data_IF_689570468624
#
_entry.id   IF_689570468624
#
_cell.length_a   1.000
_cell.length_b   1.000
_cell.length_c   1.000
_cell.angle_alpha   90.00
_cell.angle_beta   90.00
_cell.angle_gamma   90.00
#
_symmetry.space_group_name_H-M   'P 1'
#
loop_
_entity.id
_entity.type
_entity.pdbx_description
1 polymer ?
#
# COMPACT_ATOMS: atom_id res chain seq x y z
N UNK A 1 14.15 2.17 -6.90
CA UNK A 1 13.16 1.88 -6.32
C UNK A 1 11.36 2.92 -6.97
N UNK A 2 12.00 3.63 -7.43
CA UNK A 2 11.26 4.63 -8.20
C UNK A 2 10.59 3.96 -9.56
N UNK A 3 11.16 3.19 -10.57
CA UNK A 3 10.71 2.51 -11.09
C UNK A 3 10.09 1.29 -11.34
N UNK A 4 10.28 0.84 -9.76
CA UNK A 4 9.21 0.09 -9.59
C UNK A 4 7.85 0.35 -8.88
N UNK A 5 8.08 1.02 -7.89
CA UNK A 5 6.83 1.43 -6.96
C UNK A 5 5.96 2.30 -7.62
N UNK A 6 6.75 3.54 -8.99
CA UNK A 6 6.15 3.80 -9.59
C UNK A 6 5.13 2.68 -10.29
N UNK A 7 5.80 2.02 -11.77
CA UNK A 7 5.02 1.45 -12.57
C UNK A 7 3.73 0.38 -11.22
N UNK A 8 4.43 -0.54 -10.49
CA UNK A 8 2.90 -1.01 -9.30
C UNK A 8 1.95 -0.24 -9.10
N UNK A 9 2.00 1.24 -8.65
CA UNK A 9 0.88 1.59 -8.24
C UNK A 9 0.12 2.65 -9.16
N UNK A 10 0.89 3.60 -9.95
CA UNK A 10 0.31 4.33 -10.91
C UNK A 10 -0.35 3.23 -12.51
N UNK A 11 0.65 2.13 -12.86
CA UNK A 11 -0.51 1.78 -13.49
C UNK A 11 -1.95 1.55 -13.58
N UNK A 12 -2.11 0.56 -12.12
CA UNK A 12 -3.69 0.43 -12.14
C UNK A 12 -4.17 1.72 -11.34
N UNK A 13 -3.72 2.30 -11.06
CA UNK A 13 -4.96 3.67 -10.49
C UNK A 13 -4.84 4.85 -11.54
N UNK A 14 -4.02 4.85 -12.24
CA UNK A 14 -4.43 5.93 -13.53
C UNK A 14 -5.10 4.79 -14.59
N UNK A 15 -5.60 3.62 -14.49
CA UNK A 15 -6.67 2.61 -15.35
C UNK A 15 -8.05 3.03 -15.08
N UNK A 16 -7.94 3.75 -13.83
CA UNK A 16 -9.79 3.59 -13.27
C UNK A 16 -10.05 5.16 -12.60
N UNK A 17 -11.62 5.65 -13.41
CA UNK A 17 -11.86 6.90 -12.89
C UNK A 17 -11.55 7.18 -11.11
N UNK A 18 -10.63 7.80 -11.04
CA UNK A 18 -10.94 8.27 -9.33
C UNK A 18 -11.06 7.13 -8.40
N UNK A 19 -10.03 6.38 -8.86
CA UNK A 19 -9.73 5.69 -7.21
C UNK A 19 -10.08 6.37 -5.72
N UNK A 20 -10.57 5.35 -4.39
CA UNK A 20 -11.19 5.98 -3.51
C UNK A 20 -10.42 5.29 -2.66
N UNK A 21 -10.51 3.82 -2.52
CA UNK A 21 -10.11 2.68 -1.55
C UNK A 21 -9.11 1.56 -2.57
N UNK A 22 -8.07 1.84 -1.63
CA UNK A 22 -6.76 0.59 -2.37
C UNK A 22 -6.58 0.05 -1.47
N UNK A 23 -5.87 -1.25 -1.55
CA UNK A 23 -5.38 -1.92 -0.61
C UNK A 23 -4.04 -2.18 -1.14
N UNK A 24 -3.04 -2.89 -0.46
CA UNK A 24 -1.49 -3.15 -0.70
C UNK A 24 -1.26 -3.69 0.14
N UNK A 25 -1.03 -5.12 -0.70
CA UNK A 25 0.12 -5.88 0.15
C UNK A 25 1.30 -6.14 0.27
N UNK A 26 1.79 -6.38 0.75
CA UNK A 26 3.41 -5.98 0.79
C UNK A 26 3.28 -4.45 1.01
N UNK A 27 4.97 -4.32 0.68
CA UNK A 27 5.45 -2.74 0.50
C UNK A 27 6.12 -2.51 2.18
N UNK A 28 6.05 -2.77 2.40
CA UNK A 28 6.81 -2.64 3.60
C UNK A 28 7.84 -1.28 4.30
N UNK A 29 8.52 -0.82 2.64
CA UNK A 29 9.19 0.32 3.15
C UNK A 29 8.46 1.20 3.04
N UNK A 30 7.33 1.39 2.50
CA UNK A 30 6.39 2.74 2.64
C UNK A 30 6.26 3.28 1.08
N UNK A 31 7.10 3.24 0.31
CA UNK A 31 7.59 3.79 -0.78
C UNK A 31 5.89 3.59 -1.96
N UNK A 32 5.60 2.34 -1.97
CA UNK A 32 4.40 2.49 -3.02
C UNK A 32 3.33 3.31 -2.17
N UNK A 33 3.28 3.30 -0.88
CA UNK A 33 2.28 4.08 -0.44
C UNK A 33 2.33 5.27 -0.63
N UNK A 34 3.62 5.90 -0.54
CA UNK A 34 3.75 7.21 -0.71
C UNK A 34 3.36 7.39 -2.19
N UNK A 35 3.63 6.54 -3.35
CA UNK A 35 2.89 6.67 -4.87
C UNK A 35 1.44 6.63 -4.65
N UNK A 36 0.91 5.79 -3.88
CA UNK A 36 -0.45 5.77 -4.04
C UNK A 36 -1.11 7.25 -3.57
N UNK A 37 -0.59 7.57 -2.41
CA UNK A 37 -0.70 8.94 -1.88
C UNK A 37 -0.85 10.05 -2.56
N UNK A 38 -0.33 10.01 -3.97
CA UNK A 38 -0.34 11.35 -4.98
C UNK A 38 -1.71 11.01 -5.37
N UNK A 39 -2.29 10.34 -5.85
CA UNK A 39 -3.85 10.21 -6.10
C UNK A 39 -5.03 10.86 -5.35
N UNK A 40 -5.13 12.28 -5.62
CA UNK A 40 -5.95 13.17 -4.39
C UNK A 40 -7.68 12.32 -4.45
N UNK A 41 -7.65 11.69 -5.84
CA UNK A 41 -8.92 11.01 -4.97
C UNK A 41 -8.92 9.85 -4.08
N UNK A 42 -7.52 9.36 -3.87
CA UNK A 42 -7.89 7.88 -3.06
C UNK A 42 -8.19 8.45 -1.32
N UNK A 43 -8.90 8.05 -0.70
CA UNK A 43 -9.54 8.26 0.82
C UNK A 43 -9.38 7.73 1.82
N UNK A 44 -9.14 6.11 1.69
CA UNK A 44 -8.77 5.14 2.12
C UNK A 44 -7.58 4.32 1.20
N UNK A 45 -6.14 4.07 2.15
CA UNK A 45 -5.31 2.70 2.33
C UNK A 45 -5.19 2.04 2.87
N UNK A 46 -5.96 0.65 2.84
CA UNK A 46 -5.35 0.00 3.70
C UNK A 46 -3.91 -0.87 3.34
N UNK A 47 -2.85 -1.00 4.10
CA UNK A 47 -1.81 -1.64 4.16
C UNK A 47 -1.63 -3.05 4.81
N UNK A 48 -1.40 -4.25 3.96
CA UNK A 48 -1.16 -5.32 4.63
C UNK A 48 0.28 -5.68 4.48
N UNK A 49 0.84 -5.80 5.82
CA UNK A 49 2.49 -6.34 6.05
C UNK A 49 2.74 -7.32 7.16
N UNK A 50 3.13 -8.32 6.50
CA UNK A 50 3.26 -9.71 7.43
C UNK A 50 4.04 -9.43 8.60
N UNK A 51 5.24 -8.51 8.12
CA UNK A 51 6.37 -8.34 9.48
C UNK A 51 6.66 -6.70 9.46
N UNK A 52 6.19 -7.07 10.74
CA UNK A 52 6.22 -5.73 11.85
C UNK A 52 7.88 -5.09 11.77
N UNK A 53 8.91 -6.02 11.69
CA UNK A 53 10.02 -5.52 11.36
C UNK A 53 10.85 -5.15 10.77
N UNK A 54 9.76 -5.07 9.03
CA UNK A 54 10.19 -5.00 8.08
C UNK A 54 9.56 -3.57 8.18
N UNK A 55 8.76 -2.84 8.48
CA UNK A 55 8.09 -1.89 8.73
C UNK A 55 9.43 -0.84 9.84
N UNK A 56 9.80 -1.28 11.04
CA UNK A 56 10.23 -0.64 11.81
C UNK A 56 11.70 0.01 11.60
N UNK A 57 12.35 -1.52 10.66
CA UNK A 57 13.54 -1.19 10.47
C UNK A 57 13.48 -0.24 8.82
N UNK A 58 11.78 -0.22 8.33
CA UNK A 58 12.12 0.98 6.92
C UNK A 58 11.40 2.49 7.50
N UNK A 59 10.85 2.70 8.73
CA UNK A 59 10.66 3.56 9.23
C UNK A 59 12.08 4.53 10.09
N UNK A 60 13.11 3.25 10.37
CA UNK A 60 14.09 4.06 11.20
C UNK A 60 15.08 4.62 9.80
N UNK A 61 15.75 3.35 9.24
CA UNK A 61 16.54 3.60 8.40
C UNK A 61 16.50 4.86 6.65
N UNK A 62 14.57 4.22 6.47
CA UNK A 62 14.17 4.37 5.28
C UNK A 62 13.29 5.56 5.24
N UNK A 63 13.45 6.77 6.05
CA UNK A 63 12.31 7.72 6.73
C UNK A 63 11.81 8.79 5.54
N UNK A 64 12.48 8.60 4.11
CA UNK A 64 11.75 9.44 3.29
C UNK A 64 11.43 8.60 2.11
N UNK A 65 11.44 7.72 2.97
CA UNK A 65 10.01 6.07 1.78
C UNK A 65 8.93 6.27 2.87
N UNK A 66 9.29 5.99 4.10
CA UNK A 66 8.13 5.40 5.12
C UNK A 66 7.35 6.78 5.25
N UNK A 67 7.85 7.89 4.90
CA UNK A 67 6.47 8.85 5.00
C UNK A 67 5.19 8.67 4.49
N UNK A 68 5.24 7.55 3.16
CA UNK A 68 4.27 7.08 2.70
C UNK A 68 2.83 6.48 4.35
N UNK A 69 3.75 5.91 5.16
CA UNK A 69 3.26 5.61 6.69
C UNK A 69 2.45 6.69 7.38
N UNK A 70 2.90 7.92 6.93
CA UNK A 70 1.63 9.01 7.74
C UNK A 70 1.22 9.52 7.01
N UNK A 71 0.90 9.41 5.85
CA UNK A 71 -0.31 9.86 4.86
C UNK A 71 -1.87 9.04 6.09
N UNK A 72 -2.15 10.33 6.67
CA UNK A 72 -3.24 10.25 7.69
C UNK A 72 -4.87 9.36 6.79
N UNK A 73 -4.84 9.08 5.57
CA UNK A 73 -5.20 8.16 4.81
C UNK A 73 -5.07 6.65 4.76
N UNK A 74 -3.48 6.59 5.22
CA UNK A 74 -3.09 4.83 5.20
C UNK A 74 -3.57 4.37 6.90
N UNK A 75 -3.64 2.80 6.71
CA UNK A 75 -3.86 1.78 7.90
C UNK A 75 -3.25 0.59 7.76
N UNK A 76 -2.40 1.16 8.46
CA UNK A 76 -1.45 -0.31 8.71
C UNK A 76 -1.98 -1.45 9.59
N UNK A 77 -2.26 -2.58 8.78
CA UNK A 77 -2.43 -3.78 9.21
C UNK A 77 -1.01 -4.86 9.62
N UNK A 78 -0.65 -5.29 10.51
CA UNK A 78 0.22 -6.11 10.69
C UNK A 78 -0.08 -7.69 10.53
N UNK A 79 0.19 -8.56 9.34
CA UNK A 79 -0.42 -9.98 9.14
C UNK A 79 -0.95 -10.41 7.96
N UNK A 80 -1.23 -11.17 7.96
CA UNK A 80 -1.02 -12.18 6.73
C UNK A 80 -2.55 -11.74 6.21
N UNK A 81 -1.66 -11.21 5.13
CA UNK A 81 -2.86 -10.38 3.47
C UNK A 81 -3.98 -10.97 3.18
N UNK A 82 -3.60 -12.45 3.04
CA UNK A 82 -5.15 -13.92 2.72
C UNK A 82 -5.90 -13.19 3.67
N UNK A 83 -5.52 -13.67 4.76
CA UNK A 83 -6.86 -13.56 6.39
C UNK A 83 -6.79 -12.81 6.43
N UNK A 84 -6.55 -11.57 6.08
CA UNK A 84 -7.33 -9.94 6.09
C UNK A 84 -8.31 -9.91 4.69
N UNK A 85 -7.67 -10.37 4.28
CA UNK A 85 -8.57 -10.48 2.56
C UNK A 85 -10.07 -11.44 2.83
N UNK A 86 -9.98 -12.69 3.29
CA UNK A 86 -11.09 -13.38 3.31
C UNK A 86 -12.30 -12.79 4.42
N UNK A 87 -12.06 -11.51 5.62
CA UNK A 87 -12.42 -10.84 6.00
C UNK A 87 -12.99 -9.77 5.20
N UNK A 88 -12.43 -9.36 4.28
CA UNK A 88 -12.79 -7.89 3.74
C UNK A 88 -14.04 -7.84 3.49
N UNK A 89 -14.68 -6.95 3.31
CA UNK A 89 -16.34 -7.03 2.07
C UNK A 89 -16.18 -6.87 0.82
N UNK A 90 -17.37 -7.98 0.21
CA UNK A 90 -16.71 -7.97 -0.74
C UNK A 90 -17.13 -6.13 -1.89
N UNK A 91 -16.49 -6.05 -2.72
CA UNK A 91 -16.59 -4.75 -3.60
C UNK A 91 -16.09 -3.72 -2.95
N UNK A 92 -15.43 -3.86 -1.75
CA UNK A 92 -14.61 -3.11 -0.57
C UNK A 92 -14.01 -1.64 -1.72
N UNK A 93 -12.37 -2.66 -2.26
CA UNK A 93 -11.40 -1.83 -2.92
C UNK A 93 -11.72 -1.86 -4.19
N UNK A 94 -11.63 -0.32 -4.86
CA UNK A 94 -11.09 -0.32 -6.11
C UNK A 94 -10.17 -0.54 -6.82
N UNK A 95 -8.97 -0.68 -5.88
CA UNK A 95 -7.63 -1.38 -6.42
C UNK A 95 -6.74 -2.08 -5.07
N UNK A 96 -6.38 -3.41 -5.78
CA UNK A 96 -5.75 -4.29 -4.93
C UNK A 96 -4.40 -4.51 -5.65
N UNK A 97 -2.96 -3.71 -4.60
CA UNK A 97 -1.82 -3.97 -5.15
C UNK A 97 -0.91 -4.52 -4.28
N UNK A 98 -0.37 -5.63 -5.45
CA UNK A 98 0.15 -6.83 -4.69
C UNK A 98 1.84 -6.45 -4.78
N UNK A 99 2.42 -6.12 -3.94
CA UNK A 99 4.08 -5.90 -3.62
C UNK A 99 4.27 -7.00 -2.92
N UNK A 100 4.38 -8.07 -3.53
CA UNK A 100 4.85 -9.43 -2.34
C UNK A 100 6.20 -9.88 -3.51
N UNK A 101 7.53 -10.49 -2.56
CA UNK A 101 8.52 -10.64 -3.13
C UNK A 101 8.04 -12.30 -4.10
N UNK A 102 9.09 -13.34 -4.03
CA UNK A 102 9.10 -14.36 -5.53
C UNK A 102 8.08 -15.19 -4.49
N UNK A 103 7.68 -16.20 -5.14
CA UNK A 103 6.46 -17.02 -4.29
C UNK A 103 7.47 -18.52 -3.63
#
# INVERSE_FOLDING_TARGET
>A
ECAYQEMIALLPLCSIPSPKTVLVVGGGDGGVLREVSRHPSVEHIDICEIDKMVVDVSKKFFPQLAVGFQDPRVHLHIGDATEFLRHAPKGKYDAVIVDSSDP
#
